data_IF_528013171142
#
_entry.id   IF_528013171142
#
_cell.length_a   1.000
_cell.length_b   1.000
_cell.length_c   1.000
_cell.angle_alpha   90.00
_cell.angle_beta   90.00
_cell.angle_gamma   90.00
#
_symmetry.space_group_name_H-M   'P 1'
#
loop_
_entity.id
_entity.type
_entity.pdbx_description
1 polymer ?
#
# COMPACT_ATOMS: atom_id res chain seq x y z
N UNK A 1 6.04 14.51 14.80
CA UNK A 1 5.02 13.41 15.11
C UNK A 1 4.07 14.08 14.69
N UNK A 2 2.78 13.59 13.84
CA UNK A 2 1.98 14.37 13.99
C UNK A 2 0.86 12.91 14.43
N UNK A 3 -0.08 13.77 15.15
CA UNK A 3 -1.08 12.31 15.95
C UNK A 3 -1.84 11.48 15.31
N UNK A 4 -1.83 11.74 13.64
CA UNK A 4 -3.03 11.36 13.12
C UNK A 4 -2.83 9.72 12.31
N UNK A 5 -1.54 9.43 12.26
CA UNK A 5 -0.99 8.67 11.57
C UNK A 5 -1.34 7.04 12.13
N UNK A 6 -2.46 6.19 11.46
CA UNK A 6 -2.88 4.92 12.45
C UNK A 6 -2.41 3.76 11.55
N UNK A 7 -1.43 3.86 10.40
CA UNK A 7 -0.37 2.92 9.77
C UNK A 7 0.75 3.12 9.76
N UNK A 8 1.29 2.04 10.56
CA UNK A 8 2.87 1.95 10.79
C UNK A 8 3.68 2.25 9.79
N UNK A 9 4.48 2.31 8.98
CA UNK A 9 6.04 2.96 8.46
C UNK A 9 5.58 1.79 7.70
N UNK A 10 5.98 1.00 8.65
CA UNK A 10 6.05 -1.06 7.67
C UNK A 10 5.08 -1.30 6.67
N UNK A 11 3.82 -1.20 6.88
CA UNK A 11 2.30 -1.27 6.18
C UNK A 11 2.57 -0.62 4.95
N UNK A 12 2.46 0.52 5.09
CA UNK A 12 3.25 1.73 3.66
C UNK A 12 4.02 1.60 2.64
N UNK A 13 5.11 1.24 3.71
CA UNK A 13 6.18 0.65 2.93
C UNK A 13 6.20 -0.38 2.07
N UNK A 14 5.71 -1.73 2.67
CA UNK A 14 5.38 -2.84 1.58
C UNK A 14 4.45 -2.88 0.77
N UNK A 15 3.00 -1.84 0.96
CA UNK A 15 2.26 -1.63 0.01
C UNK A 15 2.53 -0.77 -1.10
N UNK A 16 3.58 0.09 -0.61
CA UNK A 16 4.34 0.64 -1.84
C UNK A 16 5.18 0.05 -2.50
N UNK A 17 6.21 -0.76 -2.31
CA UNK A 17 6.95 -1.81 -2.76
C UNK A 17 6.23 -2.71 -3.23
N UNK A 18 5.01 -3.54 -3.19
CA UNK A 18 3.88 -4.09 -4.12
C UNK A 18 3.75 -3.02 -5.27
N UNK A 19 3.19 -2.43 -4.80
CA UNK A 19 2.53 -1.66 -5.62
C UNK A 19 3.94 -1.30 -7.14
N UNK A 20 5.18 -0.35 -6.69
CA UNK A 20 6.19 -0.83 -7.62
C UNK A 20 6.76 -1.82 -8.51
N UNK A 21 6.34 -3.12 -7.57
CA UNK A 21 6.74 -4.43 -8.27
C UNK A 21 5.79 -4.41 -9.53
N UNK A 22 4.41 -4.30 -8.87
CA UNK A 22 3.23 -5.06 -9.77
C UNK A 22 3.37 -4.01 -11.09
N UNK A 23 3.69 -2.94 -11.34
CA UNK A 23 3.65 -1.65 -12.10
C UNK A 23 4.52 -1.75 -13.01
N UNK A 24 5.99 -2.39 -12.48
CA UNK A 24 6.99 -2.38 -13.61
C UNK A 24 6.78 -4.00 -14.20
N UNK A 25 6.16 -4.80 -13.18
CA UNK A 25 5.94 -6.05 -14.04
C UNK A 25 4.38 -5.78 -15.11
N UNK A 26 3.61 -4.90 -15.10
CA UNK A 26 3.11 -4.70 -16.31
C UNK A 26 3.74 -3.71 -17.52
N UNK A 27 4.93 -3.23 -17.35
CA UNK A 27 5.76 -2.51 -18.41
C UNK A 27 6.48 -3.64 -19.47
N UNK A 28 7.09 -4.34 -18.71
CA UNK A 28 8.41 -5.43 -19.09
C UNK A 28 7.46 -6.09 -20.29
N UNK A 29 6.45 -5.83 -20.71
CA UNK A 29 5.73 -6.74 -21.86
C UNK A 29 5.96 -8.20 -21.47
N UNK A 30 6.01 -8.81 -20.13
CA UNK A 30 5.92 -10.35 -20.31
C UNK A 30 4.48 -11.02 -20.08
N UNK A 31 3.44 -10.37 -19.93
CA UNK A 31 2.10 -11.01 -19.98
C UNK A 31 1.47 -10.64 -20.67
N UNK A 32 0.03 -11.01 -21.57
CA UNK A 32 -0.62 -10.84 -22.21
C UNK A 32 -1.50 -9.55 -21.67
N UNK A 33 -1.88 -8.61 -22.69
CA UNK A 33 -2.44 -7.08 -22.29
C UNK A 33 -3.41 -7.41 -22.00
N UNK A 34 -4.40 -8.36 -21.35
CA UNK A 34 -5.28 -7.75 -20.35
C UNK A 34 -4.71 -8.55 -18.97
N UNK A 35 -3.57 -9.28 -18.93
CA UNK A 35 -2.82 -9.40 -17.46
C UNK A 35 -2.32 -7.99 -17.19
N UNK A 36 -1.87 -7.60 -17.84
CA UNK A 36 -0.90 -5.97 -18.05
C UNK A 36 -1.93 -5.09 -17.37
N UNK A 37 -3.32 -4.77 -17.76
CA UNK A 37 -3.93 -4.10 -17.81
C UNK A 37 -4.65 -4.09 -16.25
N UNK A 38 -4.45 -5.44 -16.09
CA UNK A 38 -5.01 -5.76 -14.53
C UNK A 38 -3.85 -5.27 -13.75
N UNK A 39 -2.78 -5.79 -13.67
CA UNK A 39 -1.42 -5.31 -12.97
C UNK A 39 -1.69 -3.98 -12.77
N UNK A 40 -1.35 -2.80 -13.85
CA UNK A 40 -1.63 -1.79 -13.72
C UNK A 40 -3.26 -1.13 -12.86
N UNK A 41 -3.88 -1.68 -12.85
CA UNK A 41 -5.24 -1.03 -12.09
C UNK A 41 -5.29 -1.26 -10.75
N UNK A 42 -4.35 -2.32 -10.58
CA UNK A 42 -4.51 -3.08 -8.61
C UNK A 42 -3.44 -2.33 -8.36
N UNK A 43 -1.99 -2.22 -9.40
CA UNK A 43 -0.56 -1.61 -8.62
C UNK A 43 -1.14 0.10 -8.46
N UNK A 44 -2.07 0.78 -9.02
CA UNK A 44 -2.18 1.94 -9.09
C UNK A 44 -3.25 2.11 -7.91
N UNK A 45 -4.16 1.41 -7.39
CA UNK A 45 -5.10 0.89 -6.62
C UNK A 45 -4.52 1.14 -5.20
N UNK A 46 -3.35 0.40 -5.03
CA UNK A 46 -2.26 0.13 -4.16
C UNK A 46 -1.67 1.00 -4.14
N UNK A 47 -1.16 1.70 -4.84
CA UNK A 47 -0.39 3.05 -5.02
C UNK A 47 -1.10 4.35 -3.82
N UNK A 48 -2.66 4.37 -4.68
CA UNK A 48 -3.45 5.72 -4.28
C UNK A 48 -3.61 5.49 -2.69
N UNK A 49 -3.78 3.98 -2.37
CA UNK A 49 -4.48 3.85 -0.76
C UNK A 49 -2.97 4.69 0.23
N UNK A 50 -1.41 3.54 -0.55
CA UNK A 50 -0.70 3.53 -0.09
C UNK A 50 -0.27 5.40 0.65
N UNK A 51 -0.50 6.28 -0.35
CA UNK A 51 -0.04 7.92 -0.29
C UNK A 51 -0.74 8.56 0.62
N UNK A 52 -1.93 8.07 0.99
CA UNK A 52 -2.47 8.40 1.77
C UNK A 52 -2.07 9.03 3.00
N UNK A 53 -1.16 7.51 3.71
CA UNK A 53 -0.56 7.87 4.97
C UNK A 53 -1.26 7.63 6.00
N UNK A 54 -2.64 7.56 5.63
CA UNK A 54 -4.12 6.82 6.71
C UNK A 54 -4.91 6.08 5.81
N UNK A 55 -4.45 4.44 6.01
CA UNK A 55 -5.55 3.97 5.47
C UNK A 55 -7.00 3.63 6.00
N UNK A 56 -7.94 4.50 5.46
CA UNK A 56 -9.69 4.67 5.66
C UNK A 56 -10.12 3.67 6.02
N UNK A 57 -9.76 1.99 5.68
CA UNK A 57 -10.36 1.28 6.25
C UNK A 57 -9.49 0.49 7.14
N UNK A 58 -8.40 0.81 7.38
CA UNK A 58 -8.08 0.61 8.86
C UNK A 58 -8.57 0.95 10.24
N UNK A 59 -8.54 2.59 9.38
CA UNK A 59 -9.36 3.39 10.24
C UNK A 59 -10.99 3.26 10.63
N UNK A 60 -11.35 2.95 9.93
CA UNK A 60 -12.96 2.29 10.14
C UNK A 60 -13.84 1.17 10.66
N UNK A 61 -11.83 0.02 10.52
CA UNK A 61 -12.09 -0.98 11.62
C UNK A 61 -11.28 -0.63 12.81
N UNK A 62 -11.14 0.11 13.21
CA UNK A 62 -9.97 0.82 14.50
C UNK A 62 -8.99 0.33 14.97
N UNK A 63 -8.43 -0.55 13.54
CA UNK A 63 -7.15 -1.20 13.52
C UNK A 63 -5.77 -0.23 13.70
N UNK A 64 -4.84 -0.46 14.58
CA UNK A 64 -3.94 0.40 14.79
C UNK A 64 -2.30 -0.25 13.88
N UNK A 65 -2.11 -0.33 13.50
CA UNK A 65 -0.67 -1.00 13.04
C UNK A 65 0.69 -0.50 13.34
N UNK A 66 0.60 0.33 14.34
CA UNK A 66 1.09 1.58 14.59
C UNK A 66 2.05 0.23 15.64
N UNK A 67 3.51 -0.22 15.22
CA UNK A 67 4.12 -1.14 16.52
C UNK A 67 4.14 0.07 18.14
N UNK A 68 3.72 0.14 18.47
CA UNK A 68 4.14 0.73 20.00
C UNK A 68 5.04 0.01 20.52
N UNK A 69 5.98 0.37 20.48
CA UNK A 69 7.95 0.12 21.00
C UNK A 69 6.75 0.01 23.23
N UNK A 70 6.57 -1.05 23.29
CA UNK A 70 5.98 -1.81 24.57
C UNK A 70 7.13 -0.65 25.40
N UNK A 71 6.52 0.16 26.23
CA UNK A 71 7.18 0.61 27.75
C UNK A 71 6.54 -0.25 28.15
N UNK A 72 7.57 -1.17 28.17
CA UNK A 72 7.85 -2.35 29.44
C UNK A 72 9.58 -2.55 29.64
#
# INVERSE_FOLDING_TARGET
MKDFDNVGILDTAVRSVISVILLALAVEGLFSNTISLILVVVGLLLWATASSGVCLLYRLLGLDTYHKKGHQ
#
